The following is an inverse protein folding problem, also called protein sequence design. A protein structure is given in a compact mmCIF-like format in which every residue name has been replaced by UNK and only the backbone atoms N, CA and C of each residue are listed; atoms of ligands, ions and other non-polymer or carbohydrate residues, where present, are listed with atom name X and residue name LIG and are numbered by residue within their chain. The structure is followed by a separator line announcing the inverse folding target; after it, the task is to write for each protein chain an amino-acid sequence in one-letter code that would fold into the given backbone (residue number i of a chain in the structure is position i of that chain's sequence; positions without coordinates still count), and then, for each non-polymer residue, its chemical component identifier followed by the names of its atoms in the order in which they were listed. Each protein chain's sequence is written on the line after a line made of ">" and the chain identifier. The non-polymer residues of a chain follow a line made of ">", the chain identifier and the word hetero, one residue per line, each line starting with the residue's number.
data_IF_649770911679
#
_entry.id   IF_649770911679
#
_cell.length_a   1.000
_cell.length_b   1.000
_cell.length_c   1.000
_cell.angle_alpha   90.00
_cell.angle_beta   90.00
_cell.angle_gamma   90.00
#
_symmetry.space_group_name_H-M   'P 1'
#
loop_
_entity.id
_entity.type
_entity.pdbx_description
1 polymer ?
#
# COMPACT_ATOMS: atom_id res chain seq x y z
N UNK A 1 -18.56 -15.56 -11.13
CA UNK A 1 -17.58 -14.81 -10.49
C UNK A 1 -17.73 -13.37 -10.17
N UNK A 2 -19.07 -12.87 -10.07
CA UNK A 2 -19.81 -12.23 -9.08
C UNK A 2 -19.83 -12.82 -7.49
N UNK A 3 -20.36 -13.87 -7.38
CA UNK A 3 -20.81 -14.44 -6.18
C UNK A 3 -20.36 -13.96 -5.03
N UNK A 4 -18.75 -14.31 -4.89
CA UNK A 4 -17.98 -14.13 -3.87
C UNK A 4 -18.41 -13.01 -2.72
N UNK A 5 -18.01 -12.02 -3.68
CA UNK A 5 -18.17 -10.37 -3.02
C UNK A 5 -19.51 -10.36 -2.65
N UNK A 6 -20.58 -10.60 -3.52
CA UNK A 6 -21.85 -10.59 -2.73
C UNK A 6 -22.29 -11.25 -1.72
N UNK A 7 -21.55 -12.35 -1.71
CA UNK A 7 -22.02 -13.20 -0.05
C UNK A 7 -20.78 -12.71 0.87
N UNK A 8 -19.88 -11.98 0.59
CA UNK A 8 -19.08 -11.77 1.83
C UNK A 8 -19.49 -9.79 2.18
N UNK A 9 -20.19 -9.51 1.56
CA UNK A 9 -20.56 -8.12 1.76
C UNK A 9 -19.24 -7.01 1.19
N UNK A 10 -18.85 -7.28 0.08
CA UNK A 10 -17.41 -6.95 -0.17
C UNK A 10 -17.77 -5.89 -0.71
N UNK A 11 -18.13 -4.55 -1.09
CA UNK A 11 -17.83 -3.39 -1.83
C UNK A 11 -16.37 -3.37 -2.68
N UNK A 12 -16.37 -3.24 -3.88
CA UNK A 12 -15.88 -3.51 -4.84
C UNK A 12 -15.20 -2.06 -5.03
N UNK A 13 -14.40 -0.97 -5.17
CA UNK A 13 -13.63 -0.21 -5.62
C UNK A 13 -12.55 -0.37 -6.81
N UNK A 14 -12.68 0.81 -7.96
CA UNK A 14 -11.90 -0.07 -8.90
C UNK A 14 -11.17 1.73 -9.44
N UNK A 15 -10.26 1.65 -9.62
CA UNK A 15 -8.96 2.57 -9.70
C UNK A 15 -9.55 3.09 -11.58
N UNK A 16 -9.27 4.15 -12.02
CA UNK A 16 -9.14 4.63 -13.13
C UNK A 16 -8.10 3.96 -14.13
N UNK A 17 -9.00 3.15 -15.52
CA UNK A 17 -7.86 2.49 -16.55
C UNK A 17 -6.64 3.19 -16.59
N UNK A 18 -5.52 2.45 -16.78
CA UNK A 18 -4.20 2.85 -16.86
C UNK A 18 -3.81 4.16 -15.86
N UNK A 19 -4.71 4.30 -14.50
CA UNK A 19 -4.21 5.41 -13.36
C UNK A 19 -3.67 4.96 -12.66
N UNK A 20 -2.05 4.45 -12.37
CA UNK A 20 -1.55 4.08 -11.09
C UNK A 20 -1.59 5.02 -9.75
N UNK A 21 -1.56 5.98 -10.28
CA UNK A 21 -1.67 7.17 -9.29
C UNK A 21 -3.07 7.08 -8.30
N UNK A 22 -4.11 6.57 -8.88
CA UNK A 22 -5.35 6.13 -8.14
C UNK A 22 -5.33 5.23 -7.00
N UNK A 23 -4.44 4.43 -7.18
CA UNK A 23 -3.99 3.64 -6.23
C UNK A 23 -2.38 4.01 -5.61
N UNK A 24 -1.77 5.23 -4.92
CA UNK A 24 -0.73 5.44 -4.31
C UNK A 24 -0.12 4.73 -3.38
N UNK A 25 -0.74 3.95 -2.47
CA UNK A 25 -0.11 3.60 -1.00
C UNK A 25 0.28 2.06 -1.75
N UNK A 26 -0.48 1.34 -2.21
CA UNK A 26 -0.35 0.02 -2.80
C UNK A 26 0.77 0.28 -3.56
N UNK A 27 0.93 0.97 -4.96
CA UNK A 27 2.21 1.41 -5.94
C UNK A 27 3.56 1.56 -4.95
N UNK A 28 3.60 2.82 -4.07
CA UNK A 28 4.74 2.68 -3.11
C UNK A 28 4.75 1.67 -2.22
N UNK A 29 4.34 0.83 -1.67
CA UNK A 29 4.45 -0.30 -1.01
C UNK A 29 5.33 -1.37 -1.74
N UNK A 30 4.74 -1.62 -2.84
CA UNK A 30 5.23 -2.80 -3.55
C UNK A 30 6.51 -2.42 -4.19
N UNK A 31 6.57 -0.64 -4.84
CA UNK A 31 8.69 -0.43 -4.70
C UNK A 31 9.36 -0.82 -3.45
N UNK A 32 8.56 -0.72 -2.32
CA UNK A 32 9.36 -1.17 -1.31
C UNK A 32 9.43 -2.23 -1.46
N UNK A 33 8.70 -2.83 -1.38
CA UNK A 33 8.21 -4.41 -1.10
C UNK A 33 9.32 -5.08 -2.39
N UNK A 34 9.76 -4.58 -3.40
CA UNK A 34 10.46 -4.87 -4.71
C UNK A 34 12.12 -4.61 -4.01
N UNK A 35 12.27 -3.92 -3.36
CA UNK A 35 13.94 -2.98 -3.42
C UNK A 35 14.38 -4.04 -1.85
N UNK A 36 13.48 -4.37 -1.04
CA UNK A 36 13.20 -5.54 0.30
C UNK A 36 14.31 -6.79 -0.44
N UNK A 37 13.42 -7.27 -1.33
CA UNK A 37 13.24 -8.40 -2.29
C UNK A 37 14.70 -8.54 -2.82
N UNK A 38 14.60 -7.44 -4.00
CA UNK A 38 16.24 -7.54 -4.58
C UNK A 38 17.50 -7.31 -3.46
N UNK A 39 17.27 -7.06 -1.92
CA UNK A 39 18.35 -7.15 -1.64
C UNK A 39 18.87 -8.13 -0.89
N UNK A 40 17.65 -8.76 -0.15
CA UNK A 40 17.70 -10.53 0.01
C UNK A 40 17.69 -11.50 -1.33
N UNK A 41 17.53 -11.63 -2.19
CA UNK A 41 17.57 -12.27 -3.50
C UNK A 41 18.94 -12.22 -4.15
N UNK A 42 19.85 -11.22 -3.78
CA UNK A 42 21.31 -11.18 -4.38
C UNK A 42 22.55 -12.68 -3.50
N UNK A 43 21.67 -13.02 -2.70
CA UNK A 43 22.40 -14.37 -2.25
C UNK A 43 21.80 -15.54 -2.28
N UNK A 44 20.43 -15.84 -2.88
CA UNK A 44 19.21 -17.01 -3.10
C UNK A 44 18.51 -16.58 -3.28
N UNK A 45 18.28 -16.65 -4.99
CA UNK A 45 17.01 -16.00 -5.78
C UNK A 45 16.09 -16.78 -5.56
N UNK A 46 16.41 -18.23 -5.49
CA UNK A 46 15.24 -19.15 -5.70
C UNK A 46 14.67 -20.10 -4.33
N UNK A 47 15.04 -18.88 -3.18
CA UNK A 47 14.17 -18.99 -1.99
C UNK A 47 13.40 -17.45 -2.06
N UNK A 48 13.23 -17.17 -3.25
CA UNK A 48 12.22 -16.30 -2.95
C UNK A 48 10.76 -16.29 -2.16
N UNK A 49 10.20 -17.35 -2.45
CA UNK A 49 8.85 -17.90 -1.79
C UNK A 49 8.81 -17.79 -0.16
N UNK A 50 9.96 -18.21 0.57
CA UNK A 50 10.79 -18.13 2.13
C UNK A 50 10.87 -16.91 2.46
N UNK A 51 11.53 -15.82 1.83
CA UNK A 51 11.63 -14.44 1.96
C UNK A 51 10.34 -13.77 1.97
N UNK A 52 9.17 -14.25 1.37
CA UNK A 52 8.14 -13.12 1.42
C UNK A 52 7.55 -12.86 2.98
N UNK A 53 7.55 -14.24 3.69
CA UNK A 53 6.94 -14.16 5.36
C UNK A 53 7.83 -13.14 5.82
N UNK A 54 9.47 -12.86 5.90
CA UNK A 54 10.25 -11.98 6.20
C UNK A 54 10.27 -10.82 5.92
N UNK A 55 9.96 -10.08 4.41
CA UNK A 55 9.97 -9.15 3.46
C UNK A 55 8.83 -8.79 4.64
N UNK A 56 6.96 -9.56 4.66
CA UNK A 56 5.99 -8.52 5.48
C UNK A 56 6.19 -8.41 6.69
N UNK A 57 7.02 -9.01 7.14
CA UNK A 57 7.64 -8.81 8.78
C UNK A 57 8.51 -7.34 8.96
N UNK A 58 8.99 -7.49 7.90
CA UNK A 58 10.09 -5.93 8.25
C UNK A 58 9.20 -4.96 7.57
N UNK A 59 8.43 -5.19 6.38
CA UNK A 59 7.45 -3.46 6.28
C UNK A 59 6.03 -3.33 7.16
N UNK A 60 5.74 -3.98 7.63
CA UNK A 60 4.81 -3.77 9.21
C UNK A 60 5.45 -3.65 9.75
N UNK A 61 7.09 -3.87 10.21
CA UNK A 61 7.61 -3.20 11.59
C UNK A 61 8.53 -1.92 10.87
N UNK A 62 8.48 -1.23 9.81
CA UNK A 62 9.42 -0.38 9.40
C UNK A 62 8.21 1.18 9.80
N UNK A 63 8.73 1.57 10.12
CA UNK A 63 8.29 3.40 10.35
C UNK A 63 7.96 3.71 9.29
N UNK A 64 6.98 4.27 8.91
CA UNK A 64 5.89 4.49 7.62
C UNK A 64 6.24 6.32 7.54
N UNK A 65 6.90 7.03 6.62
CA UNK A 65 7.47 8.52 6.34
C UNK A 65 5.99 8.86 6.88
N UNK A 66 4.75 8.76 6.47
CA UNK A 66 3.41 9.75 6.36
C UNK A 66 3.24 10.00 7.86
N UNK A 67 2.72 8.40 8.60
CA UNK A 67 2.26 8.10 9.56
C UNK A 67 3.22 8.56 10.86
N UNK A 68 4.56 8.43 10.52
CA UNK A 68 5.87 8.18 11.69
C UNK A 68 5.60 7.23 12.42
N UNK A 69 4.59 6.29 12.02
CA UNK A 69 4.65 5.14 13.15
C UNK A 69 4.79 3.78 12.22
N UNK A 70 4.75 2.65 12.78
CA UNK A 70 4.69 1.39 12.13
C UNK A 70 3.37 1.07 12.15
N UNK A 71 3.21 0.11 11.11
CA UNK A 71 1.87 -0.35 10.32
C UNK A 71 1.34 -1.52 11.55
N UNK A 72 1.89 -2.28 12.20
CA UNK A 72 2.07 -3.12 12.96
C UNK A 72 1.49 -1.84 14.23
N UNK A 73 1.74 -1.12 14.46
CA UNK A 73 1.57 -0.58 15.95
C UNK A 73 0.11 0.31 15.88
N UNK A 74 0.11 0.77 14.39
CA UNK A 74 -1.06 1.11 14.29
C UNK A 74 -2.08 0.23 14.05
N UNK A 75 -2.29 -1.05 14.14
CA UNK A 75 -3.70 -1.77 14.21
C UNK A 75 -3.30 -2.75 15.49
N UNK A 76 -2.24 -2.96 16.05
CA UNK A 76 -2.20 -4.06 17.23
C UNK A 76 -2.29 -3.21 18.44
N UNK A 77 -1.53 -1.83 18.77
CA UNK A 77 -0.87 -0.89 19.53
C UNK A 77 -0.03 -1.53 20.30
N UNK A 78 0.79 -2.25 19.72
CA UNK A 78 1.89 -2.81 20.11
C UNK A 78 2.85 -2.79 19.01
N UNK A 79 4.30 -2.46 19.66
CA UNK A 79 5.44 -2.34 18.68
C UNK A 79 5.85 -3.56 18.11
N UNK A 80 6.12 -3.61 16.63
CA UNK A 80 6.79 -5.28 16.13
C UNK A 80 7.90 -5.31 17.07
N UNK A 81 8.46 -6.84 17.23
CA UNK A 81 9.03 -7.35 17.48
C UNK A 81 10.41 -7.02 16.15
N UNK A 82 11.49 -6.38 16.32
CA UNK A 82 12.40 -6.15 15.75
C UNK A 82 13.27 -7.90 15.56
N UNK A 83 13.23 -8.42 16.41
CA UNK A 83 13.69 -9.73 16.59
C UNK A 83 12.67 -10.68 15.68
N UNK A 84 13.64 -12.30 15.19
CA UNK A 84 13.05 -13.69 14.63
C UNK A 84 13.02 -13.78 15.57
N UNK A 85 11.74 -14.37 16.53
CA UNK A 85 11.39 -15.36 17.43
C UNK A 85 9.63 -14.95 17.97
N UNK A 86 9.24 -16.23 17.59
CA UNK A 86 7.28 -16.57 17.06
C UNK A 86 6.93 -16.43 18.80
N UNK A 87 6.58 -15.15 18.82
CA UNK A 87 5.21 -15.02 19.74
C UNK A 87 4.26 -14.49 19.19
N UNK A 88 3.23 -14.83 18.47
CA UNK A 88 2.04 -13.78 18.13
C UNK A 88 1.84 -12.50 19.16
N UNK A 89 1.49 -11.05 18.88
CA UNK A 89 1.47 -10.51 19.90
C UNK A 89 0.25 -10.95 20.87
N UNK A 90 0.43 -10.89 22.30
CA UNK A 90 -0.94 -11.37 22.91
C UNK A 90 -1.64 -9.76 22.68
N UNK A 91 -2.68 -9.81 21.55
CA UNK A 91 -3.94 -9.17 21.79
C UNK A 91 -4.53 -8.79 22.67
N UNK A 92 -4.75 -7.96 23.31
CA UNK A 92 -5.49 -7.55 24.56
C UNK A 92 -6.49 -7.48 24.09
N UNK A 93 -8.03 -7.66 24.32
CA UNK A 93 -8.85 -7.44 24.00
C UNK A 93 -9.68 -5.92 24.00
N UNK A 94 -9.39 -5.50 24.92
CA UNK A 94 -9.50 -3.94 25.60
C UNK A 94 -8.10 -3.05 24.39
N UNK A 95 -7.66 -3.14 23.54
CA UNK A 95 -6.91 -2.58 23.25
C UNK A 95 -7.77 -1.14 22.04
N UNK A 96 -7.65 -0.03 22.40
CA UNK A 96 -8.07 1.25 21.82
C UNK A 96 -7.08 1.63 20.81
N UNK A 97 -7.47 1.24 19.65
CA UNK A 97 -7.13 1.24 18.14
C UNK A 97 -7.34 2.90 17.73
N UNK A 98 -8.36 3.24 18.56
CA UNK A 98 -8.69 4.46 17.92
C UNK A 98 -7.97 5.79 17.94
N UNK A 99 -7.29 5.64 19.08
CA UNK A 99 -6.37 6.65 19.89
C UNK A 99 -5.31 6.76 18.77
N UNK A 100 -4.57 5.62 18.15
CA UNK A 100 -3.55 5.23 17.39
C UNK A 100 -3.99 5.86 16.52
N UNK A 101 -4.89 5.41 15.56
CA UNK A 101 -5.38 5.84 14.31
C UNK A 101 -5.77 7.44 14.48
N UNK A 102 -5.80 7.68 15.63
CA UNK A 102 -6.47 9.43 15.19
C UNK A 102 -4.86 10.04 15.29
N UNK A 103 -3.71 9.83 16.37
CA UNK A 103 -2.82 10.34 15.93
C UNK A 103 -2.11 10.09 14.82
N UNK A 104 -1.69 8.96 14.19
CA UNK A 104 -2.05 8.34 12.80
C UNK A 104 -2.20 10.02 11.44
N UNK A 105 -3.72 10.00 12.23
CA UNK A 105 -4.49 10.64 11.17
C UNK A 105 -4.17 12.26 11.41
N UNK A 106 -3.68 12.80 12.20
CA UNK A 106 -3.37 14.35 12.50
C UNK A 106 -1.86 14.11 11.98
N UNK A 107 -0.99 13.43 12.46
CA UNK A 107 1.01 13.32 11.52
C UNK A 107 0.31 13.52 10.15
N UNK A 108 -0.20 12.78 9.66
CA UNK A 108 -0.59 12.53 8.00
C UNK A 108 -0.95 13.95 7.29
N UNK A 109 -2.20 14.22 8.27
CA UNK A 109 -2.57 15.93 7.79
C UNK A 109 -1.70 16.95 8.24
N UNK A 110 -0.56 16.94 9.25
CA UNK A 110 0.64 17.74 9.30
C UNK A 110 1.68 17.15 8.23
N UNK A 111 1.94 16.15 7.43
CA UNK A 111 2.94 15.65 6.55
C UNK A 111 2.47 16.02 5.14
N UNK A 112 0.51 16.13 5.16
CA UNK A 112 0.58 16.53 3.80
C UNK A 112 0.48 18.13 3.15
N UNK A 113 0.13 18.80 4.50
CA UNK A 113 0.41 20.36 4.53
C UNK A 113 1.61 20.68 3.91
N UNK A 114 2.82 20.07 4.37
CA UNK A 114 4.10 20.23 4.17
C UNK A 114 4.63 20.14 2.79
N UNK A 115 3.78 18.64 2.48
CA UNK A 115 4.03 18.33 0.79
C UNK A 115 3.82 19.37 -0.27
N UNK A 116 4.38 19.92 -0.58
CA UNK A 116 4.47 20.90 -2.20
C UNK A 116 3.55 20.09 -3.34
N UNK A 117 2.66 19.91 -3.67
CA UNK A 117 1.47 20.04 -4.68
C UNK A 117 1.86 20.92 -5.44
N UNK A 118 2.96 20.09 -6.97
CA UNK A 118 3.03 21.10 -7.43
C UNK A 118 2.00 21.83 -8.36
N UNK A 119 1.81 23.01 -8.70
CA UNK A 119 0.97 23.49 -9.53
C UNK A 119 0.46 22.24 -10.41
N UNK A 120 -0.81 21.67 -10.14
CA UNK A 120 -1.09 20.83 -11.48
C UNK A 120 -2.23 21.90 -12.11
N UNK A 121 -2.60 22.38 -13.51
CA UNK A 121 -3.15 22.75 -13.85
C UNK A 121 -5.07 22.24 -13.76
N UNK A 122 -5.62 22.66 -13.16
CA UNK A 122 -6.62 22.13 -13.08
C UNK A 122 -7.42 22.43 -14.48
N UNK A 123 -7.57 20.51 -14.67
CA UNK A 123 -8.66 20.61 -15.83
C UNK A 123 -9.78 20.15 -15.45
N UNK A 124 -10.65 21.18 -14.87
CA UNK A 124 -12.34 20.81 -15.49
C UNK A 124 -12.34 20.52 -15.85
N UNK A 125 -13.18 19.48 -16.34
CA UNK A 125 -14.36 19.50 -17.83
C UNK A 125 -15.83 18.92 -17.08
N UNK A 126 -16.41 20.09 -17.59
CA UNK A 126 -18.25 20.30 -17.67
C UNK A 126 -18.92 19.35 -18.46
N UNK A 127 -20.26 19.30 -18.39
CA UNK A 127 -20.95 18.20 -18.48
C UNK A 127 -21.58 18.58 -19.83
N UNK A 128 -20.55 17.66 -21.06
CA UNK A 128 -21.00 18.13 -22.43
C UNK A 128 -19.45 18.57 -23.49
N UNK A 129 -18.14 18.50 -22.94
CA UNK A 129 -17.34 18.97 -23.26
C UNK A 129 -16.87 17.56 -23.87
N UNK A 130 -15.86 17.87 -25.01
CA UNK A 130 -15.33 16.78 -26.35
C UNK A 130 -13.76 16.55 -25.27
N UNK A 131 -13.35 15.59 -24.78
CA UNK A 131 -12.24 15.33 -24.46
C UNK A 131 -11.85 14.04 -25.32
N UNK A 132 -10.92 13.61 -25.27
CA UNK A 132 -9.60 13.08 -25.97
C UNK A 132 -9.60 11.62 -24.82
N UNK A 133 -9.85 10.54 -24.85
CA UNK A 133 -9.57 10.00 -23.92
C UNK A 133 -7.97 9.52 -25.02
N UNK A 134 -6.74 9.04 -23.99
CA UNK A 134 -5.55 8.22 -24.07
C UNK A 134 -5.82 6.39 -24.17
N UNK A 135 -5.91 6.09 -25.91
CA UNK A 135 -5.97 4.53 -25.89
C UNK A 135 -4.64 4.05 -26.00
N UNK A 136 -4.80 3.63 -25.03
CA UNK A 136 -3.12 2.78 -24.62
C UNK A 136 -3.45 1.23 -26.04
N UNK A 137 -2.68 0.91 -26.83
CA UNK A 137 -2.67 -0.18 -27.64
C UNK A 137 -1.53 -1.10 -26.06
N UNK A 138 -1.99 -2.36 -26.02
CA UNK A 138 -1.37 -3.00 -25.60
C UNK A 138 -0.63 -3.86 -26.86
N UNK A 139 0.84 -3.81 -26.84
CA UNK A 139 1.54 -4.26 -27.67
C UNK A 139 1.60 -5.77 -27.92
N UNK A 140 0.55 -6.51 -28.80
CA UNK A 140 0.84 -7.96 -28.41
C UNK A 140 2.23 -8.94 -28.47
N UNK A 141 3.16 -8.21 -29.00
CA UNK A 141 4.81 -8.39 -28.93
C UNK A 141 5.44 -8.69 -28.06
N UNK A 142 4.78 -7.32 -27.05
CA UNK A 142 5.87 -7.08 -25.36
C UNK A 142 5.20 -7.97 -24.58
N UNK A 143 3.78 -9.08 -24.84
CA UNK A 143 3.36 -9.79 -23.61
C UNK A 143 4.61 -10.51 -23.03
N UNK A 144 5.26 -10.49 -21.87
CA UNK A 144 6.35 -11.53 -21.46
C UNK A 144 5.46 -12.80 -21.35
N UNK A 145 5.72 -13.67 -21.76
CA UNK A 145 5.43 -14.83 -21.17
C UNK A 145 5.37 -15.21 -19.94
N UNK A 146 4.57 -14.92 -18.82
CA UNK A 146 4.99 -15.49 -17.51
C UNK A 146 4.41 -17.03 -17.42
#
# INVERSE_FOLDING_TARGET
>A
MGDFYQEHEIQLTFSTPYHPQGNSITERLHRTLKSVFASLSKCQPAKLPEFLTQCHQVLNAAVHEITREQPYYLMFNCHAHRFIGTTLPQVNDEIDISFNLDVARQTSKENSGESKCGEKKDQSVDIGDLVWVKKEQINPSKERKL
#
